data_IF_863513730365
#
_entry.id   IF_863513730365
#
_cell.length_a   1.000
_cell.length_b   1.000
_cell.length_c   1.000
_cell.angle_alpha   90.00
_cell.angle_beta   90.00
_cell.angle_gamma   90.00
#
_symmetry.space_group_name_H-M   'P 1'
#
loop_
_entity.id
_entity.type
_entity.pdbx_description
1 polymer ?
#
# COMPACT_ATOMS: atom_id res chain seq x y z
N UNK A 1 0.07 18.77 -8.58
CA UNK A 1 -0.72 18.21 -7.04
C UNK A 1 -0.28 18.89 -6.13
N UNK A 2 -0.86 19.71 -5.12
CA UNK A 2 0.03 20.29 -4.35
C UNK A 2 0.68 19.54 -3.18
N UNK A 3 1.53 19.56 -2.18
CA UNK A 3 1.91 18.56 -1.83
C UNK A 3 1.60 18.11 -0.47
N UNK A 4 0.80 16.37 -0.15
CA UNK A 4 0.10 16.68 0.82
C UNK A 4 0.72 16.86 2.35
N UNK A 5 -0.25 17.31 2.81
CA UNK A 5 0.09 17.96 4.36
C UNK A 5 0.16 16.82 4.88
N UNK A 6 1.19 16.46 6.00
CA UNK A 6 1.05 15.62 7.18
C UNK A 6 0.58 16.10 8.20
N UNK A 7 0.01 17.28 8.51
CA UNK A 7 -0.47 17.26 9.33
C UNK A 7 -1.62 17.26 9.83
N UNK A 8 -2.50 16.98 8.84
CA UNK A 8 -3.76 16.78 8.73
C UNK A 8 -4.44 15.20 8.77
N UNK A 9 -3.46 14.33 9.27
CA UNK A 9 -3.59 13.20 8.96
C UNK A 9 -2.89 12.51 10.62
N UNK A 10 -4.02 11.44 10.64
CA UNK A 10 -3.75 10.56 12.05
C UNK A 10 -3.66 9.04 11.33
N UNK A 11 -2.53 7.99 11.56
CA UNK A 11 -2.86 6.68 11.43
C UNK A 11 -3.64 5.93 12.44
N UNK A 12 -4.77 5.10 11.95
CA UNK A 12 -4.96 4.31 12.57
C UNK A 12 -4.35 3.16 13.00
N UNK A 13 -4.04 3.07 14.19
CA UNK A 13 -3.57 1.42 15.08
C UNK A 13 -4.48 0.14 14.61
N UNK A 14 -5.77 0.48 14.04
CA UNK A 14 -6.13 -0.70 13.88
C UNK A 14 -6.09 -1.42 12.65
N UNK A 15 -6.05 -0.63 11.88
CA UNK A 15 -6.04 -0.49 9.93
C UNK A 15 -4.81 -0.22 8.82
N UNK A 16 -3.96 0.72 10.18
CA UNK A 16 -2.94 1.39 9.69
C UNK A 16 -2.96 2.03 8.24
N UNK A 17 -4.27 2.64 8.11
CA UNK A 17 -5.44 3.30 7.35
C UNK A 17 -5.20 4.84 7.86
N UNK A 18 -4.93 5.71 7.13
CA UNK A 18 -5.04 7.53 7.33
C UNK A 18 -6.04 7.47 7.48
N UNK A 19 -6.48 8.65 8.87
CA UNK A 19 -7.86 9.32 8.80
C UNK A 19 -7.27 10.83 8.52
N UNK A 20 -8.21 11.95 7.87
CA UNK A 20 -7.38 13.28 8.14
C UNK A 20 -8.94 14.18 7.38
N UNK A 21 -8.49 15.74 7.64
CA UNK A 21 -9.05 16.45 6.56
C UNK A 21 -8.56 17.31 5.84
N UNK A 22 -7.72 16.66 4.80
CA UNK A 22 -6.84 17.73 3.51
C UNK A 22 -7.41 19.16 3.55
N UNK A 23 -6.95 20.54 3.91
CA UNK A 23 -7.54 21.53 3.09
C UNK A 23 -8.33 21.87 2.30
N UNK A 24 -7.38 20.70 0.67
CA UNK A 24 -8.43 20.98 -0.43
C UNK A 24 -9.86 20.30 -0.18
N UNK A 25 -10.20 19.61 1.04
CA UNK A 25 -11.23 19.00 0.67
C UNK A 25 -12.02 18.95 2.24
N UNK A 26 -11.83 19.93 3.01
CA UNK A 26 -12.76 20.11 4.23
C UNK A 26 -13.57 19.79 4.86
N UNK A 27 -14.70 19.35 3.44
CA UNK A 27 -16.15 18.90 3.75
C UNK A 27 -16.38 17.17 3.09
N UNK A 28 -15.35 17.06 3.05
CA UNK A 28 -15.41 14.96 3.02
C UNK A 28 -13.85 14.92 3.66
N UNK A 29 -13.36 14.73 5.10
CA UNK A 29 -12.41 14.05 5.61
C UNK A 29 -12.14 12.55 4.65
N UNK A 30 -11.27 12.70 4.70
CA UNK A 30 -10.38 11.14 4.52
C UNK A 30 -10.65 10.49 5.61
N UNK A 31 -11.44 9.24 5.52
CA UNK A 31 -11.58 8.20 7.37
C UNK A 31 -10.54 7.14 6.68
N UNK A 32 -10.38 6.26 7.73
CA UNK A 32 -9.37 5.19 7.36
C UNK A 32 -10.47 3.82 6.94
N UNK A 33 -9.50 2.94 7.03
CA UNK A 33 -10.66 1.61 6.45
C UNK A 33 -11.75 1.38 7.35
N UNK A 34 -11.48 1.42 8.86
CA UNK A 34 -12.63 1.01 9.89
C UNK A 34 -13.94 1.08 9.51
N UNK A 35 -13.60 2.71 9.11
CA UNK A 35 -15.27 3.37 9.15
C UNK A 35 -15.90 3.93 7.52
N UNK A 36 -15.04 2.79 6.76
CA UNK A 36 -15.30 3.85 5.08
C UNK A 36 -16.51 3.52 4.66
N UNK A 37 -16.99 1.93 4.40
CA UNK A 37 -17.72 1.63 3.33
C UNK A 37 -19.28 2.14 3.35
N UNK A 38 -19.52 3.39 4.41
CA UNK A 38 -20.59 4.08 4.02
C UNK A 38 -20.00 5.11 3.53
N UNK A 39 -19.36 6.15 2.94
CA UNK A 39 -19.35 7.66 2.44
C UNK A 39 -19.59 7.39 1.04
N UNK A 40 -20.49 8.60 0.81
CA UNK A 40 -20.09 9.39 -0.58
C UNK A 40 -19.30 9.16 -1.33
N UNK A 41 -18.88 8.93 -2.54
CA UNK A 41 -17.71 9.26 -3.29
C UNK A 41 -17.44 10.55 -3.26
N UNK A 42 -16.53 10.95 -3.00
CA UNK A 42 -15.89 12.62 -3.40
C UNK A 42 -16.06 13.05 -5.27
N UNK A 43 -16.59 14.07 -5.01
CA UNK A 43 -17.27 15.05 -6.57
C UNK A 43 -15.30 14.89 -7.17
N UNK A 44 -15.79 13.88 -8.58
CA UNK A 44 -15.00 13.57 -9.40
C UNK A 44 -13.38 12.77 -9.03
N UNK A 45 -13.43 12.53 -8.03
CA UNK A 45 -12.51 11.15 -7.19
C UNK A 45 -12.77 9.82 -7.85
N UNK A 46 -11.50 8.65 -8.07
CA UNK A 46 -11.61 7.42 -8.21
C UNK A 46 -12.25 7.29 -6.65
N UNK A 47 -11.46 6.99 -5.44
CA UNK A 47 -11.59 6.96 -4.09
C UNK A 47 -11.49 8.52 -3.64
N UNK A 48 -12.29 7.89 -2.14
CA UNK A 48 -12.09 8.79 -1.09
C UNK A 48 -10.88 8.57 -0.21
N UNK A 49 -9.81 9.26 -0.90
CA UNK A 49 -8.44 8.79 -0.33
C UNK A 49 -7.64 9.79 -0.96
N UNK A 50 -6.41 11.02 -0.24
CA UNK A 50 -5.55 11.58 -0.53
C UNK A 50 -4.24 11.37 -0.56
N UNK A 51 -4.48 10.49 0.42
CA UNK A 51 -3.04 9.95 1.08
C UNK A 51 -2.82 8.52 1.21
N UNK A 52 -2.36 7.88 1.18
CA UNK A 52 -2.08 6.10 2.22
C UNK A 52 -0.59 6.26 2.32
N UNK A 53 -0.07 5.43 4.00
CA UNK A 53 1.12 4.55 3.72
C UNK A 53 1.47 3.65 2.60
N UNK A 54 2.84 3.41 2.32
CA UNK A 54 2.97 2.65 1.65
C UNK A 54 2.83 1.23 2.20
N UNK A 55 2.11 0.66 1.29
CA UNK A 55 1.43 -0.90 1.56
C UNK A 55 2.21 -1.66 2.34
N UNK A 56 3.57 -1.98 2.04
CA UNK A 56 4.83 -2.91 2.13
C UNK A 56 4.71 -2.14 3.12
N UNK A 57 5.95 -1.14 3.55
CA UNK A 57 7.20 -0.77 4.84
C UNK A 57 6.19 0.05 5.73
N UNK A 58 5.08 0.94 5.45
CA UNK A 58 4.59 1.76 6.02
C UNK A 58 5.46 3.06 6.62
N UNK A 59 6.93 3.18 5.95
CA UNK A 59 7.28 4.04 6.31
C UNK A 59 7.40 5.80 5.84
N UNK A 60 6.79 5.59 4.91
CA UNK A 60 6.31 6.73 4.02
C UNK A 60 4.95 6.79 3.82
N UNK A 61 4.67 8.21 3.94
CA UNK A 61 3.25 8.78 2.78
C UNK A 61 3.54 8.76 1.54
N UNK A 62 2.52 8.54 0.92
CA UNK A 62 2.47 8.20 -0.71
C UNK A 62 1.03 9.01 -1.07
N UNK A 63 1.12 10.06 -2.36
CA UNK A 63 0.00 10.18 -2.86
C UNK A 63 -1.00 9.43 -3.23
N UNK A 64 -2.46 9.53 -2.79
CA UNK A 64 -3.57 8.51 -3.39
C UNK A 64 -4.43 8.80 -4.15
N UNK A 65 -5.51 8.14 -4.27
CA UNK A 65 -6.95 8.14 -4.64
C UNK A 65 -7.42 8.21 -6.20
N UNK A 66 -6.19 8.50 -6.94
CA UNK A 66 -5.93 8.06 -8.67
C UNK A 66 -6.21 6.52 -8.48
N UNK A 67 -6.84 5.61 -9.61
CA UNK A 67 -6.90 4.88 -10.34
C UNK A 67 -5.53 4.48 -10.55
N UNK A 68 -4.95 5.14 -10.89
CA UNK A 68 -3.66 5.28 -10.90
C UNK A 68 -2.42 5.55 -9.94
N UNK A 69 -2.81 5.34 -9.07
CA UNK A 69 -2.06 5.77 -7.86
C UNK A 69 -1.10 4.38 -7.64
N UNK A 70 -0.11 4.82 -7.14
CA UNK A 70 0.97 3.26 -6.47
C UNK A 70 0.39 3.00 -5.55
N UNK A 71 0.79 1.75 -4.60
CA UNK A 71 0.45 1.39 -3.48
C UNK A 71 1.64 1.20 -2.58
N UNK A 72 2.54 1.77 -3.01
CA UNK A 72 4.44 1.40 -2.71
C UNK A 72 5.15 2.97 -2.47
N UNK A 73 5.57 3.44 -1.55
CA UNK A 73 7.01 4.44 -2.08
C UNK A 73 7.68 3.86 -3.43
N UNK A 74 8.36 4.84 -3.77
CA UNK A 74 9.57 4.15 -5.20
C UNK A 74 10.12 3.13 -4.96
N UNK A 75 10.83 3.07 -3.59
CA UNK A 75 11.82 1.88 -3.41
C UNK A 75 10.88 0.49 -3.45
N UNK A 76 9.94 0.58 -2.91
CA UNK A 76 9.05 -0.60 -2.20
C UNK A 76 8.36 -0.91 -3.78
N UNK A 77 8.37 -0.05 -4.91
CA UNK A 77 7.44 -0.84 -6.06
C UNK A 77 8.47 -0.95 -6.92
N UNK A 78 9.67 -0.60 -6.89
CA UNK A 78 10.56 -1.04 -7.41
C UNK A 78 10.98 -2.55 -7.56
N UNK A 79 11.24 -3.21 -5.73
CA UNK A 79 11.62 -4.27 -5.42
C UNK A 79 9.87 -4.75 -5.55
N UNK A 80 9.09 -4.42 -5.72
CA UNK A 80 7.87 -5.37 -5.76
C UNK A 80 7.41 -5.94 -7.43
N UNK A 81 7.94 -5.01 -8.43
CA UNK A 81 8.61 -5.24 -9.77
C UNK A 81 9.20 -6.15 -10.42
N UNK A 82 10.08 -5.95 -9.80
CA UNK A 82 11.60 -6.86 -9.80
C UNK A 82 10.95 -8.10 -9.41
N UNK A 83 10.91 -8.46 -8.39
CA UNK A 83 9.76 -9.79 -7.87
C UNK A 83 8.91 -10.28 -8.49
N UNK A 84 7.59 -9.23 -9.37
CA UNK A 84 6.81 -10.02 -10.56
C UNK A 84 7.35 -10.42 -11.54
N UNK A 85 8.72 -9.38 -11.93
CA UNK A 85 9.76 -9.84 -13.10
C UNK A 85 10.12 -11.40 -13.04
N UNK A 86 11.22 -11.50 -11.68
CA UNK A 86 11.55 -13.06 -11.42
C UNK A 86 10.49 -14.02 -11.42
N UNK A 87 9.58 -13.92 -11.01
CA UNK A 87 8.10 -14.49 -10.32
C UNK A 87 7.25 -14.80 -12.26
N UNK A 88 7.85 -14.22 -13.30
CA UNK A 88 6.74 -14.45 -14.33
C UNK A 88 5.23 -14.03 -13.96
N UNK A 89 4.52 -13.17 -12.95
CA UNK A 89 3.47 -13.60 -13.18
C UNK A 89 3.22 -12.27 -12.00
N UNK A 90 1.75 -11.51 -11.36
CA UNK A 90 1.84 -10.79 -10.56
C UNK A 90 1.78 -11.46 -9.40
N UNK A 91 2.40 -10.85 -8.82
CA UNK A 91 2.33 -11.58 -6.98
C UNK A 91 1.91 -9.85 -6.15
N UNK A 92 2.62 -8.59 -6.43
CA UNK A 92 2.68 -7.86 -5.80
C UNK A 92 1.77 -6.66 -6.95
N UNK A 93 0.71 -6.75 -6.83
CA UNK A 93 -0.34 -5.06 -7.38
C UNK A 93 0.53 -3.75 -6.93
N UNK A 94 0.48 -3.60 -8.23
CA UNK A 94 1.63 -1.64 -8.37
C UNK A 94 0.46 -1.15 -7.83
N UNK A 95 -0.97 -0.82 -8.29
CA UNK A 95 -2.21 -0.22 -8.07
C UNK A 95 -3.41 -0.54 -8.63
N UNK A 96 -4.42 0.26 -8.03
CA UNK A 96 -6.12 -0.42 -8.40
C UNK A 96 -6.55 -1.03 -9.35
N UNK A 97 -5.65 -0.17 -10.51
CA UNK A 97 -5.88 -0.26 -12.10
C UNK A 97 -5.20 -1.48 -12.74
N UNK A 98 -6.04 -2.32 -13.23
CA UNK A 98 -5.44 -3.39 -13.43
C UNK A 98 -3.71 -3.16 -15.02
N UNK A 99 -4.34 -2.63 -15.39
CA UNK A 99 -2.83 -2.08 -16.48
C UNK A 99 -2.08 -1.07 -15.91
N UNK A 100 -1.55 -1.49 -14.54
CA UNK A 100 -0.82 -0.60 -13.50
C UNK A 100 0.23 -2.56 -13.30
N UNK A 101 -0.70 -3.61 -13.19
CA UNK A 101 -0.31 -4.71 -12.62
C UNK A 101 0.04 -5.31 -14.16
N UNK A 102 0.18 -5.13 -15.56
CA UNK A 102 1.01 -6.37 -16.78
C UNK A 102 2.08 -5.89 -16.58
N UNK A 103 2.54 -6.93 -17.36
CA UNK A 103 4.30 -6.83 -17.07
C UNK A 103 4.65 -5.89 -18.68
N UNK A 104 5.61 -5.28 -18.66
CA UNK A 104 6.22 -4.61 -19.67
C UNK A 104 5.57 -3.06 -19.76
N UNK A 105 4.49 -3.02 -19.24
CA UNK A 105 4.52 -1.23 -19.04
C UNK A 105 5.19 0.07 -18.70
N UNK A 106 6.35 -0.40 -19.15
CA UNK A 106 7.31 0.65 -19.45
C UNK A 106 7.95 0.16 -20.30
N UNK A 107 7.70 -0.84 -21.57
CA UNK A 107 8.30 -1.45 -22.51
C UNK A 107 7.68 -1.20 -23.73
N UNK A 108 7.96 -1.05 -24.85
CA UNK A 108 7.25 -0.61 -26.41
C UNK A 108 6.84 -2.14 -26.51
N UNK A 109 5.32 -2.29 -26.54
CA UNK A 109 5.46 -3.70 -27.37
C UNK A 109 5.76 -4.58 -28.39
N UNK A 110 6.62 -5.44 -28.41
CA UNK A 110 6.59 -6.37 -29.65
C UNK A 110 5.65 -7.01 -30.04
N UNK A 111 4.94 -6.38 -31.33
CA UNK A 111 3.59 -6.81 -31.96
C UNK A 111 3.60 -8.17 -32.00
N UNK A 112 3.87 -9.28 -30.99
CA UNK A 112 3.46 -10.73 -31.13
C UNK A 112 1.83 -10.73 -30.64
N UNK A 113 0.70 -11.06 -32.10
CA UNK A 113 -0.26 -11.43 -31.48
C UNK A 113 -0.49 -12.28 -30.44
N UNK A 114 -0.98 -12.25 -29.45
CA UNK A 114 -1.72 -12.84 -28.23
C UNK A 114 -3.37 -13.26 -28.55
N UNK A 115 -3.55 -14.32 -29.15
CA UNK A 115 -5.33 -14.63 -29.23
C UNK A 115 -6.02 -13.74 -28.41
N UNK A 116 -7.13 -13.39 -28.75
CA UNK A 116 -8.21 -12.54 -27.97
C UNK A 116 -9.30 -13.83 -28.58
N UNK A 117 -9.13 -14.16 -26.82
CA UNK A 117 -10.37 -14.91 -25.57
C UNK A 117 -9.65 -16.21 -24.95
N UNK A 118 -9.03 -16.31 -23.45
CA UNK A 118 -10.60 -16.15 -22.51
C UNK A 118 -9.77 -15.09 -21.64
N UNK A 119 -10.43 -13.93 -22.26
CA UNK A 119 -10.34 -12.07 -21.41
C UNK A 119 -10.65 -12.19 -20.17
N UNK A 120 -12.27 -12.88 -19.85
CA UNK A 120 -12.87 -12.87 -18.80
C UNK A 120 -12.60 -13.67 -18.25
N UNK A 121 -12.43 -15.02 -18.29
CA UNK A 121 -11.61 -15.70 -17.32
C UNK A 121 -10.49 -15.33 -16.62
N UNK A 122 -9.76 -14.85 -17.68
CA UNK A 122 -8.38 -14.52 -16.93
C UNK A 122 -8.49 -12.72 -16.61
N UNK A 123 -9.38 -12.09 -16.42
CA UNK A 123 -9.63 -11.20 -15.94
C UNK A 123 -10.44 -11.57 -14.32
N UNK A 124 -11.07 -12.54 -14.50
CA UNK A 124 -12.04 -13.61 -13.58
C UNK A 124 -11.18 -13.98 -12.69
N UNK A 125 -9.79 -13.98 -12.73
CA UNK A 125 -9.03 -14.90 -11.84
C UNK A 125 -7.82 -13.78 -11.47
N UNK A 126 -7.48 -13.14 -12.11
CA UNK A 126 -6.69 -11.54 -11.98
C UNK A 126 -7.67 -10.77 -10.67
N UNK A 127 -9.16 -10.51 -10.78
CA UNK A 127 -9.65 -9.99 -9.71
C UNK A 127 -10.12 -10.69 -8.43
N UNK A 128 -9.98 -11.80 -8.73
CA UNK A 128 -9.95 -13.00 -7.71
C UNK A 128 -8.79 -12.82 -6.59
N UNK A 129 -7.56 -13.11 -7.14
CA UNK A 129 -6.25 -13.06 -7.03
C UNK A 129 -5.80 -11.29 -6.19
N UNK A 130 -6.81 -9.91 -6.99
CA UNK A 130 -6.29 -9.09 -6.69
C UNK A 130 -7.13 -8.74 -4.98
N UNK A 131 -8.45 -9.39 -5.13
CA UNK A 131 -9.35 -9.37 -3.82
C UNK A 131 -8.51 -10.81 -3.09
N UNK A 132 -8.32 -11.68 -3.13
CA UNK A 132 -7.37 -11.91 -2.17
C UNK A 132 -5.70 -11.30 -1.13
N UNK A 133 -5.13 -10.49 -2.38
CA UNK A 133 -4.11 -9.64 -2.20
C UNK A 133 -4.87 -8.71 -0.94
N UNK A 134 -5.61 -7.78 -1.36
CA UNK A 134 -6.47 -7.02 -0.19
C UNK A 134 -6.62 -7.54 0.46
N UNK A 135 -6.97 -8.96 0.53
CA UNK A 135 -7.47 -9.51 2.15
C UNK A 135 -6.24 -9.54 3.43
N UNK A 136 -5.13 -9.96 2.38
CA UNK A 136 -3.67 -10.18 3.21
C UNK A 136 -3.10 -8.31 3.59
N UNK A 137 -3.27 -7.98 1.90
CA UNK A 137 -2.27 -6.73 2.71
C UNK A 137 -3.55 -5.87 4.21
N UNK A 138 -4.73 -6.29 4.47
CA UNK A 138 -5.46 -5.65 5.45
C UNK A 138 -4.90 -6.65 6.58
N UNK A 139 -4.45 -7.88 6.41
CA UNK A 139 -3.98 -8.07 7.69
C UNK A 139 -2.01 -7.89 8.11
N UNK A 140 -1.17 -8.00 6.98
CA UNK A 140 0.14 -7.42 7.09
C UNK A 140 0.53 -5.79 7.73
N UNK A 141 -0.85 -5.11 6.86
CA UNK A 141 -0.84 -3.47 7.44
C UNK A 141 -0.97 -3.16 8.80
N UNK A 142 -1.58 -3.72 9.77
CA UNK A 142 -1.78 -3.64 10.80
C UNK A 142 -0.44 -4.58 11.80
N UNK A 143 -0.44 -5.43 11.26
CA UNK A 143 0.68 -6.46 11.64
C UNK A 143 1.83 -5.81 11.92
N UNK A 144 2.17 -5.09 10.14
CA UNK A 144 3.52 -4.26 10.25
C UNK A 144 3.77 -2.91 11.10
N UNK A 145 2.45 -2.42 10.97
CA UNK A 145 2.70 -1.21 12.11
C UNK A 145 2.59 -1.22 13.51
N UNK A 146 2.39 -3.06 13.98
CA UNK A 146 2.64 -2.88 15.59
C UNK A 146 4.56 -3.22 15.48
N UNK A 147 4.69 -4.09 14.84
CA UNK A 147 6.02 -4.26 14.86
C UNK A 147 6.88 -2.81 14.59
N UNK A 148 6.43 -1.97 14.09
CA UNK A 148 7.02 -0.42 14.07
C UNK A 148 6.73 0.27 15.10
N UNK A 149 5.75 0.18 15.53
CA UNK A 149 5.78 1.04 16.62
C UNK A 149 6.20 0.28 18.24
N UNK A 150 6.40 -1.24 18.15
CA UNK A 150 7.09 -1.85 19.74
C UNK A 150 8.61 -1.49 19.44
N UNK A 151 9.12 -1.63 17.82
CA UNK A 151 10.86 -0.85 17.79
C UNK A 151 10.78 0.83 18.20
N UNK A 152 9.63 1.34 18.29
CA UNK A 152 9.88 3.03 18.76
C UNK A 152 9.67 3.06 20.26
N UNK A 153 9.26 1.69 20.96
CA UNK A 153 8.90 2.02 22.19
C UNK A 153 7.56 2.13 23.13
N UNK A 154 6.38 2.12 21.95
CA UNK A 154 5.84 2.58 21.80
C UNK A 154 4.79 0.93 22.23
N UNK A 155 3.76 1.13 23.31
CA UNK A 155 3.23 0.24 23.57
C UNK A 155 1.98 0.31 22.47
N UNK A 156 1.53 -0.96 21.95
CA UNK A 156 0.46 -0.74 21.57
C UNK A 156 -0.77 -1.02 21.85
N UNK A 157 -1.71 0.02 22.18
CA UNK A 157 -2.77 0.32 22.62
C UNK A 157 -3.71 -1.15 22.76
N UNK A 158 -4.34 -1.76 23.48
CA UNK A 158 -5.40 -2.51 23.73
C UNK A 158 -6.40 -2.26 22.86
N UNK A 159 -7.30 -2.97 22.31
CA UNK A 159 -8.06 -2.74 20.90
C UNK A 159 -9.44 -1.63 21.62
N UNK A 160 -9.14 -0.76 22.55
CA UNK A 160 -9.98 0.18 23.16
C UNK A 160 -9.15 1.54 23.67
N UNK A 161 -8.29 1.52 22.89
CA UNK A 161 -7.95 2.67 23.77
C UNK A 161 -7.45 3.75 22.16
N UNK A 162 -6.77 4.76 23.01
CA UNK A 162 -6.69 5.67 21.71
C UNK A 162 -6.09 5.12 20.14
N UNK A 163 -7.26 5.01 19.51
CA UNK A 163 -7.19 4.66 17.97
C UNK A 163 -6.50 4.90 16.63
N UNK A 164 -5.91 6.55 17.51
CA UNK A 164 -4.87 7.28 16.13
C UNK A 164 -3.83 8.05 16.58
N UNK A 165 -2.83 7.93 15.86
CA UNK A 165 -1.71 8.30 15.98
C UNK A 165 -1.53 9.83 14.97
N UNK A 166 -0.66 10.66 15.83
CA UNK A 166 -0.31 12.27 14.50
C UNK A 166 0.50 11.47 13.66
N UNK A 167 0.35 11.57 11.79
CA UNK A 167 1.08 11.08 11.23
C UNK A 167 2.53 11.81 11.31
N UNK A 168 2.46 13.17 11.04
CA UNK A 168 3.61 14.02 11.65
C UNK A 168 4.48 13.32 12.90
N UNK A 169 4.11 12.93 13.30
CA UNK A 169 5.02 12.33 14.66
C UNK A 169 5.46 11.04 14.32
N UNK A 170 4.44 10.27 13.61
CA UNK A 170 4.76 8.88 13.46
C UNK A 170 6.12 8.45 11.96
N UNK A 171 6.15 9.47 11.27
CA UNK A 171 6.78 9.44 10.15
C UNK A 171 8.03 10.14 10.56
N UNK A 172 8.24 11.01 11.73
CA UNK A 172 9.38 11.68 12.05
C UNK A 172 10.54 10.73 13.12
N UNK A 173 9.85 9.68 13.36
CA UNK A 173 9.99 8.54 14.09
C UNK A 173 10.50 7.10 13.34
N UNK A 174 9.54 7.05 12.29
CA UNK A 174 9.90 6.40 11.47
C UNK A 174 10.68 6.36 10.12
N UNK A 175 10.95 7.53 9.92
CA UNK A 175 12.53 7.66 8.76
C UNK A 175 13.76 7.20 9.41
N UNK A 176 13.88 7.12 10.94
CA UNK A 176 14.63 6.40 11.35
C UNK A 176 15.07 4.70 10.94
N UNK A 177 14.21 4.29 10.78
CA UNK A 177 13.90 3.13 10.58
C UNK A 177 14.58 2.59 9.42
N UNK A 178 14.55 3.32 8.54
CA UNK A 178 14.40 3.05 6.99
C UNK A 178 15.47 2.32 6.10
N UNK A 179 16.46 2.60 7.04
CA UNK A 179 17.92 1.23 6.83
C UNK A 179 18.01 0.53 7.63
N UNK A 180 16.99 0.04 8.65
CA UNK A 180 17.22 -0.82 10.45
C UNK A 180 16.90 -1.89 9.41
N UNK A 181 17.66 -2.86 10.04
CA UNK A 181 18.18 -4.30 9.23
C UNK A 181 17.07 -5.29 9.10
N UNK A 182 15.87 -4.78 10.29
CA UNK A 182 15.10 -5.83 10.25
C UNK A 182 13.11 -4.72 10.21
N UNK A 183 13.25 -3.85 9.62
CA UNK A 183 12.24 -2.69 9.84
C UNK A 183 12.58 -1.67 8.47
N UNK A 184 13.66 -1.94 7.99
CA UNK A 184 13.60 -1.05 6.75
C UNK A 184 12.90 -1.28 5.54
N UNK A 185 12.99 -0.29 4.28
CA UNK A 185 12.35 -1.06 3.54
C UNK A 185 12.63 -2.50 2.99
N UNK A 186 14.02 -3.11 2.66
CA UNK A 186 14.02 -4.05 1.94
C UNK A 186 13.96 -5.22 2.63
N UNK A 187 13.92 -4.96 4.52
CA UNK A 187 13.62 -6.20 5.29
C UNK A 187 11.99 -6.16 5.15
N UNK A 188 11.67 -5.04 5.10
CA UNK A 188 9.90 -4.91 5.05
C UNK A 188 9.56 -5.61 4.15
N UNK A 189 10.23 -5.60 2.69
CA UNK A 189 10.12 -6.26 1.63
C UNK A 189 10.35 -8.14 1.38
N UNK A 190 11.30 -8.16 2.74
CA UNK A 190 11.10 -9.89 2.53
C UNK A 190 10.67 -10.38 3.83
N UNK A 191 10.16 -9.71 4.19
CA UNK A 191 9.23 -9.93 5.68
C UNK A 191 7.47 -10.10 5.05
N UNK A 192 7.13 -8.77 4.05
CA UNK A 192 5.81 -9.44 3.32
C UNK A 192 6.19 -10.96 1.99
N UNK A 193 7.00 -10.57 1.80
CA UNK A 193 7.30 -12.35 0.91
C UNK A 193 7.08 -13.36 1.82
N UNK A 194 7.69 -13.09 2.63
CA UNK A 194 7.50 -14.34 3.49
C UNK A 194 6.02 -14.48 3.93
N UNK A 195 5.39 -13.60 4.43
CA UNK A 195 4.18 -13.35 4.57
C UNK A 195 3.10 -13.57 3.72
N UNK A 196 3.46 -13.49 2.61
CA UNK A 196 2.62 -14.00 1.37
C UNK A 196 3.02 -15.62 0.95
N UNK A 197 3.79 -16.39 1.70
CA UNK A 197 4.06 -17.24 1.74
C UNK A 197 5.14 -17.78 0.15
N UNK A 198 5.32 -16.41 -0.55
CA UNK A 198 6.38 -16.11 -1.88
C UNK A 198 7.62 -15.48 -1.25
N UNK A 199 8.77 -16.64 -0.59
CA UNK A 199 10.02 -15.97 0.08
C UNK A 199 10.76 -15.26 -0.99
N UNK A 200 11.31 -14.02 -0.64
CA UNK A 200 12.19 -13.31 -1.77
C UNK A 200 13.34 -14.12 -2.30
N UNK A 201 13.21 -14.27 -3.79
CA UNK A 201 14.35 -14.70 -4.53
C UNK A 201 16.00 -14.35 -3.81
N UNK A 202 16.71 -15.22 -4.10
CA UNK A 202 18.21 -14.79 -3.59
C UNK A 202 18.58 -13.71 -4.12
N UNK A 203 18.57 -12.87 -5.38
CA UNK A 203 18.71 -12.05 -6.07
C UNK A 203 18.10 -10.92 -5.45
N UNK A 204 17.29 -10.82 -4.62
CA UNK A 204 16.47 -9.72 -3.87
C UNK A 204 17.04 -9.69 -2.39
N UNK A 205 17.88 -10.59 -1.72
CA UNK A 205 18.17 -10.72 -0.70
C UNK A 205 19.36 -10.37 0.07
#
# INVERSE_FOLDING_TARGET
MSPVSVEDFTVCLVCAGLAGCPPENERAPQVCKCIREEQPRWPGADFNEHATLCWCCLLELIPSGSRWSSFYCDDCRELAREYNEVAGRVVFYQGRHGWMNLPGSGARPDTGRVPIDPFAETLWRVLDRMGAFFAVMSLWRPYRLRLILQAMGRQVPPRNGARRLRLRGYLAKAAKLTEHPLLGRQAAFGALCEFLGHPAPASLA
#
